data_IF_194429518425
#
_entry.id   IF_194429518425
#
_cell.length_a   1.000
_cell.length_b   1.000
_cell.length_c   1.000
_cell.angle_alpha   90.00
_cell.angle_beta   90.00
_cell.angle_gamma   90.00
#
_symmetry.space_group_name_H-M   'P 1'
#
loop_
_entity.id
_entity.type
_entity.pdbx_description
1 polymer ?
#
# COMPACT_ATOMS: atom_id res chain seq x y z
N UNK A 1 3.04 -8.04 -14.92
CA UNK A 1 3.10 -9.05 -13.82
C UNK A 1 4.40 -8.93 -13.39
N UNK A 2 3.96 -9.07 -11.78
CA UNK A 2 5.51 -8.76 -11.34
C UNK A 2 5.67 -10.39 -10.32
N UNK A 3 6.51 -10.62 -9.95
CA UNK A 3 7.22 -11.63 -8.83
C UNK A 3 7.54 -11.15 -7.52
N UNK A 4 6.88 -11.66 -6.66
CA UNK A 4 6.94 -11.25 -5.23
C UNK A 4 7.47 -12.53 -4.39
N UNK A 5 8.78 -12.25 -3.76
CA UNK A 5 9.47 -13.36 -2.75
C UNK A 5 9.51 -12.48 -1.59
N UNK A 6 8.59 -13.61 -0.67
CA UNK A 6 8.77 -13.29 0.70
C UNK A 6 10.10 -13.45 1.33
N UNK A 7 9.84 -13.06 2.61
CA UNK A 7 11.31 -13.58 2.96
C UNK A 7 11.42 -15.03 3.74
N UNK A 8 10.32 -15.69 4.01
CA UNK A 8 10.31 -17.26 3.96
C UNK A 8 10.38 -18.15 3.17
N UNK A 9 10.77 -17.25 1.55
CA UNK A 9 11.24 -18.20 0.42
C UNK A 9 9.67 -18.17 -0.60
N UNK A 10 8.55 -17.67 0.09
CA UNK A 10 7.04 -18.01 -1.10
C UNK A 10 7.40 -17.29 -2.02
N UNK A 11 7.16 -17.22 -3.26
CA UNK A 11 6.95 -17.01 -4.43
C UNK A 11 5.72 -17.25 -4.85
N UNK A 12 4.96 -15.89 -4.97
CA UNK A 12 3.73 -14.96 -5.35
C UNK A 12 3.74 -14.31 -6.57
N UNK A 13 2.90 -14.40 -8.03
CA UNK A 13 3.07 -13.84 -8.88
C UNK A 13 1.74 -12.65 -9.49
N UNK A 14 1.84 -11.44 -9.09
CA UNK A 14 0.87 -10.88 -9.15
C UNK A 14 0.63 -9.68 -10.07
N UNK A 15 -0.60 -8.99 -10.19
CA UNK A 15 -0.61 -8.65 -11.65
C UNK A 15 -0.87 -7.03 -10.72
N UNK A 16 -0.03 -5.80 -11.14
CA UNK A 16 -0.18 -4.63 -11.08
C UNK A 16 -0.92 -4.23 -12.47
N UNK A 17 -1.87 -3.02 -11.19
CA UNK A 17 -2.59 -2.64 -12.17
C UNK A 17 -2.62 -1.24 -11.43
N UNK A 18 -3.49 -0.60 -12.25
CA UNK A 18 -3.21 1.25 -11.96
C UNK A 18 -4.48 1.50 -10.86
N UNK A 19 -4.09 2.14 -9.75
CA UNK A 19 -4.89 2.69 -8.00
C UNK A 19 -5.98 3.44 -9.36
N UNK A 20 -7.17 2.53 -8.63
CA UNK A 20 -8.36 3.27 -8.94
C UNK A 20 -8.99 3.93 -7.62
N UNK A 21 -10.41 4.88 -7.58
CA UNK A 21 -11.01 5.97 -6.72
C UNK A 21 -11.16 4.48 -5.16
N UNK A 22 -11.85 3.18 -5.81
CA UNK A 22 -11.82 2.17 -4.63
C UNK A 22 -11.09 1.59 -3.94
N UNK A 23 -9.59 1.33 -4.72
CA UNK A 23 -8.40 0.61 -3.88
C UNK A 23 -8.11 2.02 -3.01
N UNK A 24 -8.31 3.20 -3.15
CA UNK A 24 -7.31 4.26 -2.60
C UNK A 24 -8.49 4.01 -0.96
N UNK A 25 -9.60 3.61 -0.72
CA UNK A 25 -10.29 3.63 0.77
C UNK A 25 -9.53 2.06 1.10
N UNK A 26 -9.50 1.55 0.51
CA UNK A 26 -9.12 -0.33 0.74
C UNK A 26 -7.65 -0.27 1.55
N UNK A 27 -6.71 0.12 0.56
CA UNK A 27 -5.14 1.19 0.95
C UNK A 27 -5.36 1.91 2.22
N UNK A 28 -6.20 3.14 1.89
CA UNK A 28 -6.25 3.49 3.06
C UNK A 28 -6.56 3.41 4.85
N UNK A 29 -7.59 2.22 4.47
CA UNK A 29 -8.23 0.95 5.87
C UNK A 29 -6.56 0.33 5.93
N UNK A 30 -6.18 -0.38 5.09
CA UNK A 30 -5.02 -1.31 5.98
C UNK A 30 -4.03 -0.48 6.23
N UNK A 31 -3.43 0.49 5.73
CA UNK A 31 -2.28 1.05 6.13
C UNK A 31 -2.86 1.35 7.21
N UNK A 32 -3.81 2.20 7.98
CA UNK A 32 -4.14 2.92 8.91
C UNK A 32 -4.15 1.80 10.15
N UNK A 33 -4.99 0.79 10.01
CA UNK A 33 -4.60 -0.55 10.29
C UNK A 33 -3.44 -0.56 11.59
N UNK A 34 -2.67 -0.95 10.55
CA UNK A 34 -1.20 -0.65 10.78
C UNK A 34 -0.07 0.22 11.29
N UNK A 35 -0.17 1.36 10.91
CA UNK A 35 -0.01 2.77 11.17
C UNK A 35 -0.19 3.34 12.71
N UNK A 36 -1.26 2.92 12.73
CA UNK A 36 -2.15 3.59 13.90
C UNK A 36 -1.72 3.47 15.19
N UNK A 37 -0.99 1.93 15.22
CA UNK A 37 0.47 1.65 16.40
C UNK A 37 1.32 2.12 16.20
N UNK A 38 1.90 2.60 15.41
CA UNK A 38 2.75 2.72 15.34
C UNK A 38 3.17 4.41 15.66
N UNK A 39 2.40 5.32 14.56
CA UNK A 39 2.77 6.64 14.66
C UNK A 39 1.42 7.49 14.67
N UNK A 40 0.31 6.54 15.74
CA UNK A 40 -0.81 7.07 16.25
C UNK A 40 -1.79 7.74 15.11
N UNK A 41 -2.15 8.87 14.95
CA UNK A 41 -3.02 9.64 14.32
C UNK A 41 -2.18 10.23 13.07
N UNK A 42 -1.63 10.22 12.66
CA UNK A 42 -0.78 10.72 11.91
C UNK A 42 -0.88 10.23 10.24
N UNK A 43 -1.60 10.62 9.54
CA UNK A 43 -1.96 10.12 8.69
C UNK A 43 -0.97 9.74 7.38
N UNK A 44 -0.18 8.35 7.12
CA UNK A 44 0.87 8.17 6.54
C UNK A 44 0.58 8.11 5.07
N UNK A 45 -0.58 7.94 4.51
CA UNK A 45 -1.00 7.70 3.56
C UNK A 45 -0.80 9.04 2.75
N UNK A 46 -1.24 10.12 3.41
CA UNK A 46 -1.15 11.18 2.61
C UNK A 46 0.31 11.96 1.98
N UNK A 47 1.22 10.85 2.91
CA UNK A 47 2.53 11.42 2.42
C UNK A 47 3.29 10.14 1.46
N UNK A 48 2.64 9.14 1.27
CA UNK A 48 2.80 8.30 0.51
C UNK A 48 2.62 8.43 -0.75
N UNK A 49 1.20 8.67 -0.63
CA UNK A 49 0.16 9.19 -2.08
C UNK A 49 0.76 10.55 -2.95
N UNK A 50 1.55 11.19 -2.12
CA UNK A 50 1.51 12.68 -2.95
C UNK A 50 3.13 11.99 -3.87
N UNK A 51 3.70 11.28 -3.48
CA UNK A 51 5.09 11.28 -3.98
C UNK A 51 4.49 9.76 -5.38
N UNK A 52 3.30 9.42 -5.71
CA UNK A 52 2.75 8.41 -6.61
C UNK A 52 1.96 9.24 -7.93
N UNK A 53 1.49 10.01 -7.66
CA UNK A 53 0.84 11.34 -8.53
C UNK A 53 1.58 12.24 -9.39
N UNK A 54 2.72 12.11 -8.92
CA UNK A 54 3.69 13.28 -10.01
C UNK A 54 4.52 12.19 -11.23
N UNK A 55 4.04 11.19 -11.37
CA UNK A 55 4.49 10.38 -12.83
C UNK A 55 3.60 9.55 -13.32
#
# INVERSE_FOLDING_TARGET
MSVLTSPRGKVEVVHCRRTESQDIYCIKSLIRKFTCKLFGKLNIIYLLFSHSCLH
#
